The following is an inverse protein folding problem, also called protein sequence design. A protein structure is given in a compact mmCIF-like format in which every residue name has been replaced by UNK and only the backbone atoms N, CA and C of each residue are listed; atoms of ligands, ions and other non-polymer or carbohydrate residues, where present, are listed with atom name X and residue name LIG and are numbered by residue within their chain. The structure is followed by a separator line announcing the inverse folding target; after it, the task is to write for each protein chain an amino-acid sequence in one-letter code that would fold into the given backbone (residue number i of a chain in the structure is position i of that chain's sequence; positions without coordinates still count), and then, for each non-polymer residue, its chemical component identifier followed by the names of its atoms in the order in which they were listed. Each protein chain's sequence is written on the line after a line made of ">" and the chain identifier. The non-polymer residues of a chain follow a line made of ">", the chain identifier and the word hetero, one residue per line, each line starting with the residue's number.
data_IF_278905470384
#
_entry.id   IF_278905470384
#
_cell.length_a   1.000
_cell.length_b   1.000
_cell.length_c   1.000
_cell.angle_alpha   90.00
_cell.angle_beta   90.00
_cell.angle_gamma   90.00
#
_symmetry.space_group_name_H-M   'P 1'
#
loop_
_entity.id
_entity.type
_entity.pdbx_description
1 polymer ?
#
# COMPACT_ATOMS: atom_id res chain seq x y z
N UNK A 1 10.48 -0.31 -23.53
CA UNK A 1 9.26 -1.43 -24.19
C UNK A 1 8.42 -1.70 -22.58
N UNK A 2 7.58 -1.46 -23.52
CA UNK A 2 6.99 -1.87 -22.05
C UNK A 2 6.23 -3.25 -21.73
N UNK A 3 6.64 -3.50 -20.31
CA UNK A 3 6.03 -4.56 -20.03
C UNK A 3 5.03 -5.79 -20.45
N UNK A 4 3.72 -4.47 -20.77
CA UNK A 4 2.60 -5.12 -21.44
C UNK A 4 2.72 -5.84 -22.72
N UNK A 5 3.47 -5.81 -23.40
CA UNK A 5 4.14 -6.30 -24.47
C UNK A 5 4.21 -6.78 -24.89
N UNK A 6 5.25 -7.77 -23.39
CA UNK A 6 5.82 -9.29 -23.22
C UNK A 6 4.65 -10.26 -22.86
N UNK A 7 3.55 -9.59 -22.35
CA UNK A 7 2.70 -10.66 -21.78
C UNK A 7 1.73 -10.86 -22.72
N UNK A 8 0.99 -12.49 -22.87
CA UNK A 8 -0.05 -12.67 -23.63
C UNK A 8 -1.46 -12.63 -23.18
N UNK A 9 -2.11 -11.55 -24.29
CA UNK A 9 -3.50 -10.78 -24.05
C UNK A 9 -4.23 -11.67 -23.08
N UNK A 10 -4.31 -13.40 -23.08
CA UNK A 10 -5.44 -13.74 -22.00
C UNK A 10 -4.90 -14.09 -20.92
N UNK A 11 -3.17 -13.55 -20.28
CA UNK A 11 -3.18 -12.82 -19.12
C UNK A 11 -3.08 -11.42 -18.55
N UNK A 12 -3.35 -10.68 -19.21
CA UNK A 12 -3.19 -9.24 -19.10
C UNK A 12 -4.61 -8.76 -18.09
N UNK A 13 -5.61 -9.71 -18.71
CA UNK A 13 -6.52 -9.63 -17.62
C UNK A 13 -6.67 -9.65 -15.84
N UNK A 14 -6.20 -11.20 -15.66
CA UNK A 14 -6.12 -11.88 -14.63
C UNK A 14 -5.04 -11.17 -13.80
N UNK A 15 -3.98 -10.56 -14.69
CA UNK A 15 -2.76 -9.32 -13.95
C UNK A 15 -3.25 -7.78 -13.40
N UNK A 16 -4.41 -7.68 -14.57
CA UNK A 16 -4.65 -6.41 -13.75
C UNK A 16 -6.28 -6.48 -12.59
N UNK A 17 -6.50 -7.53 -12.26
CA UNK A 17 -7.24 -7.79 -11.57
C UNK A 17 -6.40 -7.67 -10.12
N UNK A 18 -5.43 -8.46 -10.18
CA UNK A 18 -4.78 -8.77 -8.86
C UNK A 18 -3.60 -7.27 -8.60
N UNK A 19 -3.14 -6.70 -9.99
CA UNK A 19 -2.74 -5.28 -9.35
C UNK A 19 -3.49 -4.33 -8.72
N UNK A 20 -5.12 -4.29 -8.87
CA UNK A 20 -5.84 -3.72 -8.46
C UNK A 20 -6.16 -4.16 -7.15
N UNK A 21 -6.17 -5.69 -6.75
CA UNK A 21 -5.98 -5.87 -5.59
C UNK A 21 -4.84 -5.63 -4.75
N UNK A 22 -3.60 -5.45 -5.23
CA UNK A 22 -2.38 -5.24 -4.77
C UNK A 22 -2.75 -3.30 -4.03
N UNK A 23 -3.31 -2.66 -4.91
CA UNK A 23 -3.71 -1.21 -4.99
C UNK A 23 -4.35 -1.27 -3.60
N UNK A 24 -5.48 -1.70 -3.87
CA UNK A 24 -6.26 -1.92 -2.72
C UNK A 24 -6.25 -2.14 -1.41
N UNK A 25 -5.86 -3.23 -1.35
CA UNK A 25 -4.69 -3.74 -0.18
C UNK A 25 -3.73 -2.55 0.49
N UNK A 26 -2.95 -2.28 -0.37
CA UNK A 26 -1.54 -1.05 0.12
C UNK A 26 -2.32 -0.35 0.55
N UNK A 27 -3.38 0.72 -0.21
CA UNK A 27 -3.98 1.38 0.29
C UNK A 27 -4.76 1.40 1.98
N UNK A 28 -5.54 0.21 1.84
CA UNK A 28 -6.43 0.34 3.34
C UNK A 28 -5.32 -0.28 4.26
N UNK A 29 -4.74 -0.39 3.81
CA UNK A 29 -3.94 -1.13 5.44
C UNK A 29 -2.98 -0.42 5.37
N UNK A 30 -2.14 0.50 4.65
CA UNK A 30 -1.22 1.56 4.25
C UNK A 30 -2.13 2.45 5.44
N UNK A 31 -3.34 3.12 5.35
CA UNK A 31 -4.38 3.91 5.76
C UNK A 31 -4.23 3.65 7.30
N UNK A 32 -4.72 2.34 7.65
CA UNK A 32 -4.57 1.98 8.43
C UNK A 32 -3.93 2.32 9.68
N UNK A 33 -2.39 1.46 8.75
CA UNK A 33 -1.40 1.72 9.90
C UNK A 33 -0.86 3.23 10.11
N UNK A 34 -0.93 3.96 9.10
CA UNK A 34 -0.53 5.55 9.28
C UNK A 34 -1.28 6.49 10.65
N UNK A 35 -3.08 5.74 10.09
CA UNK A 35 -3.34 6.39 11.25
C UNK A 35 -3.29 5.74 12.67
N UNK A 36 -3.52 4.44 12.97
CA UNK A 36 -2.52 4.23 14.00
C UNK A 36 -1.43 4.57 14.52
N UNK A 37 -0.43 4.48 13.46
CA UNK A 37 0.83 5.51 14.14
C UNK A 37 0.64 6.33 14.21
N UNK A 38 -0.36 7.45 14.17
CA UNK A 38 -0.25 9.18 14.40
C UNK A 38 -1.02 8.70 15.83
N UNK A 39 -1.86 8.12 15.97
CA UNK A 39 -2.89 7.99 17.11
C UNK A 39 -1.97 7.70 18.48
N UNK A 40 -0.70 6.74 17.80
CA UNK A 40 0.34 6.23 18.92
C UNK A 40 1.67 7.60 19.41
N UNK A 41 1.76 7.97 18.09
CA UNK A 41 2.96 8.98 18.02
C UNK A 41 2.27 10.03 19.19
N UNK A 42 0.62 10.54 18.76
CA UNK A 42 0.22 11.84 19.76
C UNK A 42 -0.40 11.31 21.14
N UNK A 43 -0.33 10.27 21.18
CA UNK A 43 -0.46 9.62 22.38
C UNK A 43 -2.38 9.52 22.91
N UNK A 44 -2.87 9.31 21.80
CA UNK A 44 -4.23 9.57 22.03
C UNK A 44 -5.52 8.73 22.23
N UNK A 45 -4.40 7.57 22.45
CA UNK A 45 -5.01 5.88 22.14
C UNK A 45 -4.97 5.42 24.16
N UNK A 46 -4.42 6.25 24.38
CA UNK A 46 -4.24 5.91 26.12
C UNK A 46 -3.36 4.49 27.09
N UNK A 47 -2.45 4.34 25.79
CA UNK A 47 -1.23 3.18 25.86
C UNK A 47 0.31 4.19 26.38
N UNK A 48 0.50 3.83 27.76
CA UNK A 48 1.32 4.72 27.87
C UNK A 48 2.79 3.71 27.76
N UNK A 49 4.11 3.87 27.57
CA UNK A 49 4.80 2.94 27.24
C UNK A 49 5.60 2.65 26.01
N UNK A 50 4.86 3.15 24.91
CA UNK A 50 5.38 3.13 23.63
C UNK A 50 6.03 3.88 22.85
N UNK A 51 7.12 4.36 22.72
CA UNK A 51 8.56 4.84 22.33
C UNK A 51 7.93 5.72 21.16
N UNK A 52 8.59 7.01 20.97
CA UNK A 52 8.47 8.02 19.51
C UNK A 52 8.93 7.10 18.59
N UNK A 53 9.86 6.55 18.43
CA UNK A 53 10.70 5.80 17.39
C UNK A 53 9.69 4.55 16.90
N UNK A 54 9.13 4.03 17.62
CA UNK A 54 8.23 2.42 17.88
C UNK A 54 6.91 3.38 17.07
N UNK A 55 6.30 4.26 17.19
CA UNK A 55 5.10 5.01 16.68
C UNK A 55 5.50 5.68 14.96
N UNK A 56 6.83 6.11 15.17
CA UNK A 56 7.52 6.64 13.70
C UNK A 56 7.53 5.06 12.91
N UNK A 57 8.02 4.07 13.07
CA UNK A 57 7.73 2.93 12.46
C UNK A 57 6.90 2.52 11.64
N UNK A 58 5.89 2.59 13.00
CA UNK A 58 4.05 2.28 12.01
C UNK A 58 3.74 2.67 11.14
N UNK A 59 4.58 4.65 11.53
CA UNK A 59 4.02 5.22 10.59
C UNK A 59 4.52 5.72 9.09
N UNK A 60 6.07 4.73 8.65
CA UNK A 60 6.63 4.86 8.03
C UNK A 60 6.10 3.19 7.26
N UNK A 61 6.03 2.49 8.35
CA UNK A 61 5.49 1.12 7.43
C UNK A 61 4.09 1.19 6.60
N UNK A 62 2.83 2.26 6.99
CA UNK A 62 1.85 2.39 6.49
C UNK A 62 1.84 2.92 5.49
N UNK A 63 3.01 4.14 5.42
CA UNK A 63 3.35 4.86 4.08
C UNK A 63 4.21 3.90 2.91
N UNK A 64 4.90 3.29 3.63
CA UNK A 64 5.45 2.30 2.29
C UNK A 64 4.34 1.63 1.88
N UNK A 65 3.27 0.92 2.94
CA UNK A 65 2.13 0.03 2.27
C UNK A 65 1.50 0.79 0.97
N UNK A 66 1.10 2.25 1.61
CA UNK A 66 0.23 3.26 0.60
C UNK A 66 1.33 3.42 -0.53
N UNK A 67 2.59 3.11 -0.33
CA UNK A 67 3.59 3.55 -2.10
C UNK A 67 3.49 2.05 -2.52
N UNK A 68 3.67 0.66 -2.19
CA UNK A 68 3.27 -0.08 -2.67
C UNK A 68 1.88 -0.32 -3.17
N UNK A 69 0.62 0.15 -2.83
CA UNK A 69 -0.76 0.38 -3.55
C UNK A 69 -0.77 1.19 -4.59
N UNK A 70 0.15 2.55 -4.93
CA UNK A 70 0.57 3.34 -5.90
C UNK A 70 1.13 2.55 -6.82
N UNK A 71 2.06 1.89 -6.63
CA UNK A 71 2.59 0.77 -7.58
C UNK A 71 1.91 -0.31 -7.65
N UNK A 72 1.04 -1.03 -7.68
CA UNK A 72 0.18 -2.01 -7.83
C UNK A 72 -1.34 -0.83 -9.07
N UNK A 73 -1.54 0.32 -8.87
CA UNK A 73 -1.98 1.39 -9.42
C UNK A 73 -1.62 1.41 -10.64
N UNK A 74 -0.11 1.49 -10.61
CA UNK A 74 0.83 2.01 -12.19
C UNK A 74 0.98 0.47 -12.50
N UNK A 75 0.54 -0.71 -11.98
CA UNK A 75 0.79 -1.99 -12.91
C UNK A 75 -0.99 -2.33 -13.03
N UNK A 76 -2.12 -2.05 -12.43
CA UNK A 76 -3.71 -1.60 -13.36
C UNK A 76 -3.18 -1.16 -14.42
N UNK A 77 -3.00 0.56 -14.62
CA UNK A 77 -3.15 1.58 -15.97
C UNK A 77 -2.05 0.71 -17.00
N UNK A 78 -0.82 -0.29 -16.51
CA UNK A 78 -0.28 -0.82 -17.51
C UNK A 78 -0.65 -2.42 -18.09
N UNK A 79 -1.53 -3.22 -17.52
CA UNK A 79 -2.40 -3.85 -17.76
C UNK A 79 -4.01 -3.96 -18.03
N UNK A 80 -4.29 -3.30 -18.03
CA UNK A 80 -6.17 -3.14 -18.15
C UNK A 80 -6.56 -1.78 -19.21
N UNK A 81 -5.00 -0.98 -19.28
CA UNK A 81 -5.14 0.00 -20.23
C UNK A 81 -3.94 -0.35 -21.29
#
# INVERSE_FOLDING_TARGET
>A
MSVSNRVPESLKGPLGAASLGVMILGLVVGYILTMLGITLFLELNGIEGISTVESLTVIGTGVVCMVLGYVGWRGFMGFAY
#
